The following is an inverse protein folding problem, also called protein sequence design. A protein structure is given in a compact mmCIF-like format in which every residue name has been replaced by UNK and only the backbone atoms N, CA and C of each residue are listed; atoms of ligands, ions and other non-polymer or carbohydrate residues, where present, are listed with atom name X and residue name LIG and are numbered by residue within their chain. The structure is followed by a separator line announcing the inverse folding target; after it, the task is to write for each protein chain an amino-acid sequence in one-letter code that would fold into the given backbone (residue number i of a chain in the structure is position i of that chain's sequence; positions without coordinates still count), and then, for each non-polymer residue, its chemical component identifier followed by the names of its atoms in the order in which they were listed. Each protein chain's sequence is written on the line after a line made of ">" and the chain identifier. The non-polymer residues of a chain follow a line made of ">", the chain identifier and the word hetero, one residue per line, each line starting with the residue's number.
data_IF_593579429246
#
_entry.id   IF_593579429246
#
_cell.length_a   1.000
_cell.length_b   1.000
_cell.length_c   1.000
_cell.angle_alpha   90.00
_cell.angle_beta   90.00
_cell.angle_gamma   90.00
#
_symmetry.space_group_name_H-M   'P 1'
#
loop_
_entity.id
_entity.type
_entity.pdbx_description
1 polymer ?
#
# COMPACT_ATOMS: atom_id res chain seq x y z
N UNK A 1 8.15 -4.73 27.94
CA UNK A 1 8.07 -5.10 26.84
C UNK A 1 5.79 -6.50 26.41
N UNK A 2 6.17 -7.04 27.13
CA UNK A 2 4.81 -7.92 27.51
C UNK A 2 3.71 -7.29 27.16
N UNK A 3 3.35 -5.81 28.07
CA UNK A 3 2.49 -5.45 28.14
C UNK A 3 1.56 -4.92 26.58
N UNK A 4 2.54 -4.80 26.12
CA UNK A 4 2.00 -3.85 24.71
C UNK A 4 1.51 -4.92 23.37
N UNK A 5 1.56 -6.05 23.74
CA UNK A 5 0.86 -7.51 22.68
C UNK A 5 -0.27 -8.36 23.09
N UNK A 6 -0.68 -7.71 24.51
CA UNK A 6 -1.60 -8.54 25.27
C UNK A 6 -2.78 -8.16 25.27
N UNK A 7 -3.05 -7.03 24.93
CA UNK A 7 -4.34 -6.91 25.33
C UNK A 7 -4.74 -5.50 23.99
N UNK A 8 -6.25 -5.54 23.42
CA UNK A 8 -6.94 -5.04 22.47
C UNK A 8 -6.45 -3.76 22.63
N UNK A 9 -6.10 -3.24 21.79
CA UNK A 9 -5.53 -1.28 22.09
C UNK A 9 -6.47 -0.39 21.80
N UNK A 10 -6.48 0.45 21.79
CA UNK A 10 -7.09 1.77 21.74
C UNK A 10 -6.68 2.33 19.88
N UNK A 11 -7.65 2.85 19.40
CA UNK A 11 -7.37 3.23 18.15
C UNK A 11 -5.60 3.83 18.09
N UNK A 12 -5.63 5.23 18.97
CA UNK A 12 -4.37 6.14 19.09
C UNK A 12 -3.45 5.47 19.71
N UNK A 13 -3.32 4.42 19.97
CA UNK A 13 -2.41 3.59 21.00
C UNK A 13 -1.46 2.47 19.24
N UNK A 14 -2.38 2.15 18.44
CA UNK A 14 -2.36 1.53 17.32
C UNK A 14 -1.44 2.14 16.42
N UNK A 15 -1.34 3.73 16.35
CA UNK A 15 -1.22 4.70 15.46
C UNK A 15 0.42 5.40 16.24
N UNK A 16 0.25 5.48 17.44
CA UNK A 16 1.57 5.62 18.41
C UNK A 16 2.49 4.92 18.19
N UNK A 17 2.09 3.39 18.44
CA UNK A 17 3.15 2.18 18.01
C UNK A 17 3.51 1.75 16.79
N UNK A 18 2.48 2.43 15.78
CA UNK A 18 3.30 2.16 14.13
C UNK A 18 4.44 3.40 14.33
N UNK A 19 4.41 4.56 14.80
CA UNK A 19 5.29 5.59 14.94
C UNK A 19 6.42 4.90 15.60
N UNK A 20 6.42 4.51 16.71
CA UNK A 20 7.41 3.98 17.77
C UNK A 20 8.02 2.52 16.85
N UNK A 21 7.56 2.08 16.65
CA UNK A 21 8.24 0.66 15.77
C UNK A 21 8.98 0.88 14.65
N UNK A 22 8.20 1.54 13.75
CA UNK A 22 8.78 2.47 12.71
C UNK A 22 10.38 2.99 13.10
N UNK A 23 10.29 3.68 13.91
CA UNK A 23 11.66 4.96 14.43
C UNK A 23 12.62 3.63 14.85
N UNK A 24 12.38 3.17 16.15
CA UNK A 24 12.91 2.11 16.67
C UNK A 24 13.66 1.41 15.87
N UNK A 25 13.43 1.09 14.82
CA UNK A 25 13.76 -0.60 14.44
C UNK A 25 14.12 0.19 12.46
N UNK A 26 13.81 1.47 12.24
CA UNK A 26 14.11 2.11 10.73
C UNK A 26 15.23 1.65 10.01
N UNK A 27 16.24 1.09 10.85
CA UNK A 27 17.51 0.74 9.85
C UNK A 27 16.71 -0.40 9.21
N UNK A 28 16.42 -1.58 10.60
CA UNK A 28 16.08 -2.82 9.40
C UNK A 28 15.26 -2.96 8.55
N UNK A 29 14.06 -2.07 8.55
CA UNK A 29 13.09 -2.48 7.67
C UNK A 29 13.26 -1.30 6.27
N UNK A 30 13.84 -0.81 6.61
CA UNK A 30 14.65 0.70 5.85
C UNK A 30 15.30 -0.60 4.75
N UNK A 31 16.32 -1.32 5.06
CA UNK A 31 16.75 -2.04 4.55
C UNK A 31 16.63 -3.48 4.23
N UNK A 32 15.29 -4.00 4.40
CA UNK A 32 14.68 -4.69 3.58
C UNK A 32 14.08 -4.44 2.64
N UNK A 33 13.46 -3.34 2.88
CA UNK A 33 12.82 -2.72 1.58
C UNK A 33 13.54 -2.42 0.53
N UNK A 34 14.88 -1.41 1.06
CA UNK A 34 15.94 -1.27 -0.19
C UNK A 34 16.55 -2.43 -0.34
N UNK A 35 16.97 -3.65 0.07
CA UNK A 35 17.82 -4.58 -0.14
C UNK A 35 16.62 -5.38 -1.45
N UNK A 36 15.21 -5.79 -1.24
CA UNK A 36 14.30 -6.46 -2.15
C UNK A 36 14.27 -5.29 -3.38
N UNK A 37 13.80 -3.93 -3.17
CA UNK A 37 13.06 -3.25 -4.33
C UNK A 37 14.22 -2.57 -5.14
N UNK A 38 15.41 -1.89 -4.32
CA UNK A 38 16.82 -1.89 -5.07
C UNK A 38 16.95 -2.25 -6.57
N UNK A 39 17.02 -3.54 -6.87
CA UNK A 39 17.29 -3.87 -8.14
C UNK A 39 16.27 -3.27 -8.90
N UNK A 40 14.76 -3.26 -9.09
CA UNK A 40 13.76 -2.25 -9.56
C UNK A 40 14.11 -1.24 -10.02
N UNK A 41 14.45 -0.58 -9.28
CA UNK A 41 15.15 1.01 -9.28
C UNK A 41 16.05 1.51 -9.64
N UNK A 42 17.17 0.47 -9.78
CA UNK A 42 17.87 0.20 -10.51
C UNK A 42 17.84 0.21 -11.87
N UNK A 43 16.83 -1.05 -12.32
CA UNK A 43 16.41 -1.36 -13.76
C UNK A 43 15.21 0.24 -14.03
N UNK A 44 14.83 0.63 -13.06
CA UNK A 44 13.82 1.52 -13.79
C UNK A 44 14.94 2.80 -14.42
N UNK A 45 15.79 3.14 -13.39
CA UNK A 45 16.49 4.21 -13.71
C UNK A 45 17.60 4.13 -15.03
N UNK A 46 17.67 2.81 -14.91
CA UNK A 46 18.42 2.39 -16.22
C UNK A 46 17.70 2.37 -17.90
N UNK A 47 16.44 1.68 -17.30
CA UNK A 47 15.77 2.76 -19.05
C UNK A 47 15.39 3.41 -18.86
N UNK A 48 15.35 4.82 -18.45
CA UNK A 48 14.79 5.91 -18.24
C UNK A 48 15.90 6.71 -18.96
N UNK A 49 17.19 6.11 -18.29
CA UNK A 49 18.48 7.16 -19.33
C UNK A 49 18.45 6.30 -20.51
N UNK A 50 18.29 5.38 -20.74
CA UNK A 50 18.29 4.62 -22.48
C UNK A 50 17.33 4.60 -23.19
N UNK A 51 15.99 5.21 -22.37
CA UNK A 51 14.70 5.76 -23.33
C UNK A 51 15.26 7.77 -23.37
N UNK A 52 16.08 8.28 -23.22
CA UNK A 52 16.48 9.43 -23.49
C UNK A 52 16.10 10.64 -22.13
N UNK A 53 15.65 10.08 -21.13
CA UNK A 53 15.65 10.67 -19.76
C UNK A 53 17.08 11.52 -19.90
N UNK A 54 17.26 12.55 -18.59
CA UNK A 54 18.58 12.91 -18.41
C UNK A 54 18.58 12.96 -17.04
N UNK A 55 19.62 12.39 -16.56
CA UNK A 55 20.09 12.20 -15.22
C UNK A 55 19.90 13.29 -14.28
N UNK A 56 19.45 14.41 -14.20
CA UNK A 56 20.05 15.42 -13.77
C UNK A 56 18.70 16.84 -14.78
N UNK A 57 17.31 17.08 -14.05
CA UNK A 57 17.02 17.98 -14.70
C UNK A 57 18.21 19.51 -15.56
N UNK A 58 18.06 19.61 -17.26
CA UNK A 58 18.23 20.97 -17.21
C UNK A 58 17.34 21.96 -17.02
N UNK A 59 18.12 23.34 -16.05
CA UNK A 59 17.15 24.39 -15.66
C UNK A 59 17.80 25.11 -16.63
N UNK A 60 16.95 25.75 -17.41
CA UNK A 60 16.51 27.28 -17.95
C UNK A 60 16.89 28.71 -16.73
N UNK A 61 18.14 29.11 -16.96
CA UNK A 61 18.69 29.80 -16.16
C UNK A 61 17.32 31.58 -16.42
N UNK A 62 16.77 31.77 -15.21
CA UNK A 62 15.75 33.08 -15.61
C UNK A 62 14.24 32.73 -15.40
N UNK A 63 14.27 31.53 -15.47
CA UNK A 63 12.91 31.29 -15.00
C UNK A 63 12.53 30.91 -13.09
N UNK A 64 11.52 31.36 -12.77
CA UNK A 64 11.06 31.14 -11.45
C UNK A 64 11.07 29.14 -11.22
N UNK A 65 10.44 29.21 -9.69
CA UNK A 65 10.26 28.05 -9.80
C UNK A 65 9.06 27.74 -9.83
N UNK A 66 7.86 28.30 -10.10
CA UNK A 66 6.96 28.33 -10.75
C UNK A 66 6.95 27.80 -12.14
N UNK A 67 7.74 28.58 -12.71
CA UNK A 67 7.68 28.31 -14.31
C UNK A 67 8.16 27.32 -14.68
N UNK A 68 8.94 27.31 -13.77
CA UNK A 68 9.79 25.59 -13.66
C UNK A 68 8.79 24.53 -14.01
N UNK A 69 7.83 24.88 -12.94
CA UNK A 69 7.54 23.70 -12.03
C UNK A 69 6.08 23.36 -13.29
N UNK A 70 5.76 24.71 -13.64
CA UNK A 70 4.41 24.78 -14.79
C UNK A 70 4.39 24.09 -16.25
N UNK A 71 6.03 24.80 -16.50
CA UNK A 71 6.56 23.79 -18.05
C UNK A 71 7.11 22.82 -17.70
N UNK A 72 7.97 22.00 -16.63
CA UNK A 72 7.24 20.42 -16.45
C UNK A 72 6.03 19.61 -16.78
N UNK A 73 5.43 20.07 -15.98
CA UNK A 73 3.83 19.29 -15.96
C UNK A 73 3.07 19.58 -16.88
N UNK A 74 2.79 20.88 -17.92
CA UNK A 74 2.49 21.08 -18.91
C UNK A 74 3.63 20.21 -20.48
N UNK A 75 4.68 20.13 -20.65
CA UNK A 75 5.48 19.42 -21.03
C UNK A 75 5.26 17.91 -21.55
N UNK A 76 5.15 17.01 -20.00
CA UNK A 76 4.83 16.32 -19.51
C UNK A 76 3.48 15.38 -20.33
N UNK A 77 2.48 16.46 -19.86
CA UNK A 77 1.15 16.47 -20.75
C UNK A 77 0.95 16.34 -21.94
N UNK A 78 2.01 16.66 -23.43
CA UNK A 78 2.11 17.17 -24.34
C UNK A 78 2.97 16.38 -25.22
N UNK A 79 3.79 15.43 -24.34
CA UNK A 79 5.02 14.73 -25.01
C UNK A 79 4.54 13.55 -24.61
N UNK A 80 4.54 12.52 -26.55
CA UNK A 80 4.29 11.43 -26.36
C UNK A 80 5.53 10.42 -25.86
N UNK A 81 4.96 9.59 -25.44
CA UNK A 81 6.21 8.32 -24.52
C UNK A 81 6.43 7.05 -25.98
N UNK A 82 7.81 7.12 -25.89
CA UNK A 82 8.09 6.01 -27.28
C UNK A 82 7.68 4.88 -26.50
N UNK A 83 7.05 4.03 -27.58
CA UNK A 83 6.65 2.60 -27.49
C UNK A 83 7.66 1.89 -26.62
N UNK A 84 9.14 2.19 -26.47
CA UNK A 84 10.14 1.04 -25.60
C UNK A 84 10.00 1.98 -24.33
N UNK A 85 9.82 3.00 -24.04
CA UNK A 85 9.31 3.67 -22.65
C UNK A 85 8.64 2.80 -22.05
N UNK A 86 6.89 2.83 -23.01
CA UNK A 86 6.08 2.36 -22.35
C UNK A 86 6.21 0.35 -21.84
N UNK A 87 6.98 0.06 -22.79
CA UNK A 87 7.62 -1.20 -22.55
C UNK A 87 8.77 -1.23 -21.63
N UNK A 88 9.35 -0.80 -21.44
CA UNK A 88 10.10 -0.12 -20.55
C UNK A 88 9.02 -0.30 -18.57
N UNK A 89 8.16 0.85 -18.74
CA UNK A 89 7.47 0.93 -17.61
C UNK A 89 6.83 -0.03 -17.10
N UNK A 90 6.08 -0.88 -17.84
CA UNK A 90 5.30 -1.88 -17.81
C UNK A 90 5.88 -3.12 -17.55
N UNK A 91 7.05 -3.52 -18.07
CA UNK A 91 8.20 -4.51 -17.52
C UNK A 91 8.68 -4.27 -15.88
N UNK A 92 9.07 -2.62 -15.12
CA UNK A 92 9.27 -1.99 -14.03
C UNK A 92 7.88 -2.82 -13.27
N UNK A 93 6.58 -2.01 -14.03
CA UNK A 93 5.69 -2.62 -13.09
C UNK A 93 5.51 -4.00 -12.37
N UNK A 94 5.50 -4.98 -13.48
CA UNK A 94 5.54 -6.31 -13.21
C UNK A 94 6.63 -6.73 -12.26
N UNK A 95 8.07 -6.70 -12.55
CA UNK A 95 9.04 -6.79 -11.94
C UNK A 95 8.62 -6.19 -10.53
N UNK A 96 7.70 -5.26 -9.82
CA UNK A 96 7.43 -4.30 -8.92
C UNK A 96 6.00 -5.19 -8.19
N UNK A 97 5.22 -5.36 -8.98
CA UNK A 97 4.41 -6.48 -8.41
C UNK A 97 4.97 -7.70 -8.22
N UNK A 98 6.26 -8.27 -8.19
CA UNK A 98 6.68 -9.35 -7.64
C UNK A 98 7.16 -8.88 -6.14
N UNK A 99 8.05 -8.32 -6.22
CA UNK A 99 9.15 -7.41 -5.31
C UNK A 99 7.76 -7.35 -3.66
N UNK A 100 7.41 -5.92 -4.10
CA UNK A 100 6.88 -4.87 -3.02
C UNK A 100 5.87 -5.92 -2.51
N UNK A 101 5.54 -7.12 -2.55
CA UNK A 101 4.97 -8.24 -1.30
C UNK A 101 5.64 -9.03 -0.51
N UNK A 102 6.97 -8.61 -0.94
CA UNK A 102 7.89 -9.70 -0.18
C UNK A 102 9.00 -9.08 0.44
N UNK A 103 8.80 -7.91 0.39
CA UNK A 103 8.97 -6.73 1.49
C UNK A 103 8.46 -6.45 2.48
N UNK A 104 6.87 -6.05 1.86
CA UNK A 104 5.65 -6.08 2.89
C UNK A 104 5.93 -7.34 4.20
N UNK A 105 5.68 -9.01 3.51
CA UNK A 105 5.70 -9.65 4.18
C UNK A 105 6.95 -9.73 5.37
N UNK A 106 8.14 -9.50 4.73
CA UNK A 106 9.40 -9.49 5.39
C UNK A 106 9.45 -8.65 6.88
N UNK A 107 8.43 -7.30 6.24
CA UNK A 107 8.37 -6.25 7.54
C UNK A 107 7.11 -7.12 8.62
N UNK A 108 6.70 -7.89 8.10
CA UNK A 108 5.50 -8.65 8.91
C UNK A 108 6.19 -9.36 9.63
N UNK A 109 7.05 -10.17 9.26
CA UNK A 109 7.84 -10.91 10.40
C UNK A 109 8.57 -10.63 11.32
N UNK A 110 9.09 -9.49 10.69
CA UNK A 110 9.85 -8.49 12.07
C UNK A 110 9.11 -8.07 12.83
N UNK A 111 7.68 -7.67 12.54
CA UNK A 111 7.25 -7.28 13.63
C UNK A 111 6.53 -8.27 14.66
N UNK A 112 6.47 -9.65 14.14
CA UNK A 112 5.91 -10.78 14.99
C UNK A 112 7.36 -11.12 15.61
N UNK A 113 8.67 -11.09 15.11
CA UNK A 113 10.03 -10.94 15.53
C UNK A 113 10.67 -9.90 17.25
N UNK A 114 9.63 -9.06 16.46
CA UNK A 114 9.51 -7.97 18.26
C UNK A 114 8.67 -8.42 18.78
N UNK A 115 7.07 -8.84 18.56
CA UNK A 115 6.66 -9.32 19.88
C UNK A 115 6.84 -10.81 20.45
N UNK A 116 7.82 -11.72 19.63
CA UNK A 116 8.25 -12.86 20.08
C UNK A 116 9.23 -12.84 20.87
N UNK A 117 10.21 -11.04 21.14
CA UNK A 117 11.34 -10.53 21.50
C UNK A 117 12.46 -11.79 21.18
N UNK A 118 12.29 -12.08 19.97
CA UNK A 118 13.20 -12.94 18.94
C UNK A 118 14.26 -12.04 18.40
N UNK A 119 15.71 -12.19 18.33
CA UNK A 119 16.50 -11.75 17.72
C UNK A 119 16.93 -11.62 16.27
N UNK A 120 16.17 -10.71 15.42
CA UNK A 120 15.99 -11.16 14.04
C UNK A 120 17.09 -9.77 12.76
N UNK A 121 17.61 -10.31 12.04
CA UNK A 121 18.21 -9.11 10.65
C UNK A 121 17.42 -9.18 9.47
N UNK A 122 17.67 -7.94 8.97
CA UNK A 122 17.26 -7.83 7.79
C UNK A 122 17.37 -9.31 6.64
N UNK A 123 18.55 -9.87 6.36
CA UNK A 123 18.30 -11.05 5.66
C UNK A 123 17.67 -11.96 6.31
N UNK A 124 17.85 -12.30 7.49
CA UNK A 124 16.79 -13.56 8.03
C UNK A 124 15.17 -13.60 7.86
N UNK A 125 14.94 -12.11 7.73
CA UNK A 125 13.65 -11.76 7.39
C UNK A 125 13.07 -11.90 5.99
N UNK A 126 13.93 -11.09 4.72
CA UNK A 126 13.90 -11.67 3.78
C UNK A 126 13.97 -13.33 3.31
N UNK A 127 14.87 -13.71 3.90
CA UNK A 127 14.98 -15.45 3.75
C UNK A 127 13.22 -15.93 4.14
N UNK A 128 12.89 -15.54 5.30
CA UNK A 128 12.15 -16.30 5.50
C UNK A 128 10.59 -15.71 4.56
N UNK A 129 10.47 -14.14 4.01
CA UNK A 129 9.71 -14.45 3.35
C UNK A 129 9.95 -14.70 1.51
N UNK A 130 10.71 -14.81 1.17
CA UNK A 130 11.27 -15.43 -0.07
C UNK A 130 11.06 -17.45 -0.15
N UNK A 131 11.28 -18.20 1.15
CA UNK A 131 10.85 -19.58 1.56
C UNK A 131 9.44 -19.28 1.10
N UNK A 132 8.29 -18.17 1.46
CA UNK A 132 7.17 -18.68 1.11
C UNK A 132 6.68 -17.51 0.17
N UNK A 133 7.52 -17.58 -1.00
CA UNK A 133 7.24 -16.62 -2.49
C UNK A 133 5.92 -17.39 -2.84
N UNK A 134 5.72 -18.44 -3.23
CA UNK A 134 4.44 -18.75 -3.95
C UNK A 134 2.90 -18.34 -3.34
N UNK A 135 2.91 -18.67 -2.32
CA UNK A 135 1.49 -18.32 -1.52
C UNK A 135 1.76 -16.54 -1.45
N UNK A 136 2.35 -15.88 -0.98
CA UNK A 136 2.77 -14.25 -0.67
C UNK A 136 2.66 -13.94 -2.24
N UNK A 137 3.05 -13.99 -3.53
CA UNK A 137 3.02 -13.62 -4.65
C UNK A 137 0.87 -14.34 -4.91
N UNK A 138 0.96 -15.24 -5.35
CA UNK A 138 -0.56 -15.66 -5.81
C UNK A 138 -1.35 -15.13 -5.11
N UNK A 139 -1.32 -14.77 -3.82
CA UNK A 139 -2.49 -14.13 -2.51
C UNK A 139 -2.15 -12.77 -3.45
N UNK A 140 -1.26 -11.86 -3.47
CA UNK A 140 -0.85 -10.60 -3.81
C UNK A 140 -1.42 -10.50 -5.54
N UNK A 141 -1.39 -11.53 -5.98
CA UNK A 141 -1.19 -11.50 -7.34
C UNK A 141 -2.96 -11.35 -7.73
N UNK A 142 -3.15 -12.20 -7.45
CA UNK A 142 -4.77 -12.40 -7.11
C UNK A 142 -5.70 -11.29 -6.52
N UNK A 143 -5.44 -10.64 -5.88
CA UNK A 143 -5.52 -9.19 -4.73
C UNK A 143 -5.42 -7.95 -5.40
N UNK A 144 -4.40 -8.01 -6.68
CA UNK A 144 -4.62 -7.25 -7.22
C UNK A 144 -5.22 -7.02 -8.70
N UNK A 145 -5.37 -8.48 -9.41
CA UNK A 145 -6.95 -8.66 -10.19
C UNK A 145 -8.06 -8.40 -9.71
N UNK A 146 -8.48 -8.80 -8.32
CA UNK A 146 -9.38 -8.10 -7.94
C UNK A 146 -9.55 -6.90 -7.59
N UNK A 147 -8.54 -5.72 -7.15
CA UNK A 147 -8.62 -5.01 -7.69
C UNK A 147 -8.73 -4.14 -9.01
N UNK A 148 -8.20 -4.19 -9.80
CA UNK A 148 -8.01 -3.92 -11.05
C UNK A 148 -9.40 -3.68 -11.22
N UNK A 149 -9.69 -4.97 -11.44
CA UNK A 149 -11.44 -5.02 -12.29
C UNK A 149 -12.86 -4.45 -11.06
N UNK A 150 -12.20 -4.53 -10.02
CA UNK A 150 -13.16 -3.69 -8.52
C UNK A 150 -12.79 -1.86 -9.01
N UNK A 151 -11.98 -1.41 -9.81
CA UNK A 151 -12.01 -0.01 -9.88
C UNK A 151 -12.28 0.25 -11.45
N UNK A 152 -11.21 -0.39 -12.28
CA UNK A 152 -11.35 -0.51 -13.92
C UNK A 152 -12.70 -0.79 -14.46
N UNK A 153 -13.57 -1.57 -14.16
CA UNK A 153 -14.90 -1.96 -14.53
C UNK A 153 -16.04 -0.67 -14.11
N UNK A 154 -16.28 -0.06 -12.81
CA UNK A 154 -17.11 0.88 -12.65
C UNK A 154 -16.39 2.56 -13.50
N UNK A 155 -15.15 2.02 -13.36
CA UNK A 155 -14.63 3.66 -13.96
C UNK A 155 -15.05 3.36 -15.62
N UNK A 156 -15.01 2.28 -15.77
CA UNK A 156 -15.44 2.69 -17.36
C UNK A 156 -17.42 2.70 -17.54
N UNK A 157 -17.56 2.28 -16.62
CA UNK A 157 -19.30 2.36 -16.48
C UNK A 157 -19.39 3.92 -16.42
N UNK A 158 -18.97 4.24 -15.18
CA UNK A 158 -18.62 5.81 -15.01
C UNK A 158 -18.32 6.68 -15.87
N UNK A 159 -17.87 6.15 -16.50
CA UNK A 159 -16.67 6.96 -17.58
C UNK A 159 -17.55 7.25 -19.16
N UNK A 160 -18.46 5.86 -19.07
CA UNK A 160 -19.77 5.77 -20.63
C UNK A 160 -20.91 6.86 -19.92
N UNK A 161 -21.38 6.81 -18.47
CA UNK A 161 -22.59 7.34 -18.11
C UNK A 161 -21.95 8.66 -18.19
N UNK A 162 -20.85 8.92 -17.89
CA UNK A 162 -20.64 10.54 -17.49
C UNK A 162 -20.95 11.07 -19.12
N UNK A 163 -19.89 10.50 -20.26
CA UNK A 163 -20.00 11.14 -21.25
C UNK A 163 -21.44 11.05 -22.14
N UNK A 164 -22.64 9.55 -21.61
CA UNK A 164 -23.96 9.91 -22.28
C UNK A 164 -24.35 11.20 -21.56
N UNK A 165 -24.35 11.29 -20.73
CA UNK A 165 -25.11 12.33 -19.73
C UNK A 165 -24.76 13.40 -19.99
N UNK A 166 -23.44 13.90 -20.52
CA UNK A 166 -22.40 15.52 -21.09
C UNK A 166 -23.32 15.76 -22.14
N UNK A 167 -23.68 14.30 -23.36
CA UNK A 167 -24.59 14.75 -24.48
C UNK A 167 -25.71 14.77 -24.67
N UNK A 168 -26.61 14.86 -23.46
CA UNK A 168 -28.41 15.11 -23.07
C UNK A 168 -28.15 16.45 -22.67
N UNK A 169 -27.32 16.70 -21.35
CA UNK A 169 -27.48 17.96 -20.62
C UNK A 169 -26.28 18.46 -19.69
N UNK A 170 -25.37 19.13 -19.90
CA UNK A 170 -24.53 19.17 -19.79
C UNK A 170 -24.85 19.61 -17.81
N UNK A 171 -25.32 20.64 -17.62
CA UNK A 171 -25.74 21.03 -16.36
C UNK A 171 -26.29 20.49 -15.55
N UNK A 172 -27.43 19.13 -16.13
CA UNK A 172 -27.93 18.01 -15.04
C UNK A 172 -27.48 16.36 -14.87
N UNK A 173 -26.30 16.35 -15.89
CA UNK A 173 -26.08 15.12 -16.41
C UNK A 173 -24.78 14.79 -14.96
N UNK A 174 -24.34 15.79 -14.09
CA UNK A 174 -23.41 15.46 -13.42
C UNK A 174 -24.35 14.98 -11.93
N UNK A 175 -24.84 15.50 -11.58
CA UNK A 175 -25.38 15.01 -10.44
C UNK A 175 -25.52 13.40 -10.02
N UNK A 176 -26.14 12.95 -10.97
CA UNK A 176 -26.21 11.36 -11.11
C UNK A 176 -25.15 10.21 -11.05
N UNK A 177 -23.95 11.17 -11.82
CA UNK A 177 -22.64 10.45 -12.26
C UNK A 177 -22.31 10.88 -10.58
N UNK A 178 -22.26 11.92 -10.23
CA UNK A 178 -21.38 11.99 -8.77
C UNK A 178 -22.15 10.78 -7.62
N UNK A 179 -23.46 10.68 -7.41
CA UNK A 179 -24.27 9.70 -6.56
C UNK A 179 -23.89 8.54 -7.42
N UNK A 180 -23.78 8.01 -8.43
CA UNK A 180 -23.05 6.69 -8.75
C UNK A 180 -21.57 6.63 -8.45
N UNK A 181 -20.64 7.62 -8.36
CA UNK A 181 -19.40 7.35 -7.91
C UNK A 181 -19.37 7.35 -6.59
N UNK A 182 -20.15 8.12 -5.84
CA UNK A 182 -19.84 7.80 -4.51
C UNK A 182 -20.40 6.31 -3.69
N UNK A 183 -21.49 5.97 -4.89
CA UNK A 183 -22.33 4.90 -4.13
C UNK A 183 -21.19 3.53 -4.34
N UNK A 184 -20.31 3.57 -5.65
CA UNK A 184 -19.39 2.42 -5.94
C UNK A 184 -18.42 2.86 -5.18
N UNK A 185 -17.64 4.05 -4.76
CA UNK A 185 -16.53 4.36 -4.04
C UNK A 185 -16.82 3.50 -2.45
N UNK A 186 -18.11 3.69 -2.10
CA UNK A 186 -18.70 3.08 -0.54
C UNK A 186 -18.78 1.31 -0.43
N UNK A 187 -19.09 0.91 -2.12
CA UNK A 187 -18.89 -0.50 -1.42
C UNK A 187 -17.35 -1.20 -1.77
N UNK A 188 -16.77 -0.51 -2.86
CA UNK A 188 -14.85 -0.50 -3.19
C UNK A 188 -14.09 -0.40 -1.76
N UNK A 189 -14.40 0.78 -1.26
CA UNK A 189 -14.01 0.99 0.41
C UNK A 189 -14.66 -0.14 1.45
N UNK A 190 -15.93 -0.80 1.68
CA UNK A 190 -16.42 -1.61 2.06
C UNK A 190 -15.60 -3.35 1.75
N UNK A 191 -15.41 -3.60 0.17
CA UNK A 191 -14.35 -4.56 0.13
C UNK A 191 -13.55 -4.71 0.12
N UNK A 192 -12.89 -3.36 0.20
CA UNK A 192 -11.02 -3.34 0.31
C UNK A 192 -10.68 -3.39 1.65
N UNK A 193 -11.50 -3.14 2.46
CA UNK A 193 -11.33 -2.97 4.00
C UNK A 193 -11.53 -4.42 4.80
N UNK A 194 -12.64 -4.93 3.85
CA UNK A 194 -12.81 -6.76 4.17
C UNK A 194 -11.71 -7.54 3.91
N UNK A 195 -11.29 -7.41 2.64
CA UNK A 195 -9.82 -8.13 2.03
C UNK A 195 -8.53 -7.75 2.74
N UNK A 196 -8.41 -6.39 2.98
CA UNK A 196 -7.31 -5.82 3.32
C UNK A 196 -6.32 -6.20 4.02
N UNK A 197 -6.71 -7.34 4.97
CA UNK A 197 -5.46 -7.93 6.09
C UNK A 197 -5.73 -9.15 5.28
N UNK A 198 -5.80 -9.78 4.24
CA UNK A 198 -5.05 -10.95 3.38
C UNK A 198 -3.87 -11.39 3.31
N UNK A 199 -2.52 -10.01 3.38
CA UNK A 199 -1.26 -10.51 3.23
C UNK A 199 -0.96 -11.03 4.78
N UNK A 200 -1.34 -10.58 5.97
CA UNK A 200 -0.46 -11.06 7.29
C UNK A 200 -1.18 -12.13 7.74
N UNK A 201 -3.32 -12.51 7.03
CA UNK A 201 -3.31 -13.90 7.27
C UNK A 201 -2.38 -14.78 6.33
N UNK A 202 -1.87 -14.45 4.93
CA UNK A 202 -1.43 -15.66 4.74
C UNK A 202 -0.03 -15.67 5.25
N UNK A 203 0.87 -14.71 5.58
CA UNK A 203 1.92 -14.89 6.02
C UNK A 203 2.00 -15.83 7.74
N UNK A 204 1.34 -15.42 8.46
CA UNK A 204 1.14 -15.82 9.69
C UNK A 204 0.47 -16.79 9.99
N UNK A 205 -0.85 -17.02 9.22
CA UNK A 205 -1.51 -18.46 9.26
C UNK A 205 -1.90 -19.54 8.68
N UNK A 206 -0.33 -19.45 7.65
CA UNK A 206 -0.46 -20.41 6.29
C UNK A 206 -1.76 -20.62 5.66
N UNK A 207 -2.70 -19.56 5.90
CA UNK A 207 -3.62 -19.89 4.44
C UNK A 207 -3.29 -19.11 3.30
N UNK A 208 -4.03 -19.63 2.35
CA UNK A 208 -3.80 -19.00 0.76
C UNK A 208 -5.08 -18.92 0.15
N UNK A 209 -5.95 -17.94 -0.17
CA UNK A 209 -5.26 -16.59 -0.32
C UNK A 209 -5.27 -15.74 0.38
N UNK A 210 -5.97 -16.36 1.33
CA UNK A 210 -6.32 -15.49 2.77
C UNK A 210 -7.54 -14.48 2.84
N UNK A 211 -8.05 -14.39 1.68
CA UNK A 211 -8.99 -13.38 1.61
C UNK A 211 -10.69 -13.67 2.87
N UNK A 212 -10.91 -14.85 2.90
CA UNK A 212 -11.48 -15.61 3.85
C UNK A 212 -11.26 -15.18 4.88
N UNK A 213 -9.88 -15.31 5.87
CA UNK A 213 -9.62 -14.91 6.68
C UNK A 213 -9.50 -13.68 7.16
N UNK A 214 -9.29 -13.04 6.22
CA UNK A 214 -9.37 -11.40 6.33
C UNK A 214 -10.94 -10.70 6.67
N UNK A 215 -11.49 -11.07 6.13
CA UNK A 215 -12.60 -11.04 6.10
C UNK A 215 -13.51 -11.38 7.88
N UNK A 216 -13.42 -12.74 7.84
CA UNK A 216 -13.92 -13.15 9.61
C UNK A 216 -12.88 -12.05 10.42
N UNK A 217 -11.82 -11.72 10.03
CA UNK A 217 -10.81 -11.41 11.13
C UNK A 217 -11.62 -9.38 11.52
N UNK A 218 -12.21 -8.85 10.28
CA UNK A 218 -12.90 -7.78 10.14
C UNK A 218 -14.14 -7.82 10.66
N UNK A 219 -14.83 -8.51 10.68
CA UNK A 219 -16.32 -8.80 11.27
C UNK A 219 -16.24 -8.62 12.32
N UNK A 220 -17.04 -7.61 12.65
CA UNK A 220 -17.30 -7.13 13.85
C UNK A 220 -16.67 -5.86 14.42
N UNK A 221 -15.73 -5.21 14.21
CA UNK A 221 -14.75 -4.20 14.06
C UNK A 221 -14.65 -3.31 12.80
N UNK A 222 -15.56 -3.77 11.85
CA UNK A 222 -15.27 -3.00 10.26
C UNK A 222 -15.02 -1.51 10.33
N UNK A 223 -15.64 -0.58 11.03
CA UNK A 223 -15.56 1.04 11.18
C UNK A 223 -14.08 1.14 11.98
N UNK A 224 -13.58 0.70 12.75
CA UNK A 224 -12.65 0.46 13.12
C UNK A 224 -11.10 0.48 12.38
N UNK A 225 -11.23 -0.81 11.48
CA UNK A 225 -10.50 -1.50 10.50
C UNK A 225 -10.21 -0.16 9.60
N UNK A 226 -11.55 0.09 8.97
CA UNK A 226 -11.56 1.10 8.38
C UNK A 226 -11.04 2.55 8.32
N UNK A 227 -10.95 3.06 9.82
CA UNK A 227 -10.72 3.93 10.46
C UNK A 227 -9.11 4.26 10.47
N UNK A 228 -8.48 2.75 10.63
CA UNK A 228 -7.50 2.65 10.69
C UNK A 228 -6.54 2.43 9.90
N UNK A 229 -7.29 2.15 8.63
CA UNK A 229 -6.34 2.18 7.19
C UNK A 229 -6.80 3.76 6.90
N UNK A 230 -8.14 4.20 7.09
CA UNK A 230 -7.93 5.76 6.28
C UNK A 230 -7.01 6.75 7.20
N UNK A 231 -7.04 6.35 7.96
CA UNK A 231 -5.71 7.29 9.16
C UNK A 231 -4.31 7.18 8.42
N UNK A 232 -3.75 5.84 8.68
CA UNK A 232 -2.35 5.81 8.52
C UNK A 232 -2.21 5.95 6.70
N UNK A 233 -3.10 5.41 6.38
CA UNK A 233 -3.16 5.58 4.30
C UNK A 233 -3.39 7.02 3.98
N UNK A 234 -3.45 8.64 5.01
CA UNK A 234 -4.25 9.09 4.52
C UNK A 234 -2.50 10.35 4.82
N UNK A 235 -2.06 9.69 6.07
CA UNK A 235 -0.79 9.99 6.28
C UNK A 235 0.61 9.70 5.34
N UNK A 236 0.23 8.57 5.14
CA UNK A 236 1.71 8.08 3.71
C UNK A 236 1.16 8.60 2.69
N UNK A 237 0.45 9.07 1.93
CA UNK A 237 -0.45 9.81 0.59
C UNK A 237 0.13 11.10 0.77
N UNK A 238 -0.37 11.82 2.48
CA UNK A 238 0.11 13.29 2.42
C UNK A 238 1.65 12.93 2.19
N UNK A 239 2.45 12.62 2.99
CA UNK A 239 3.80 12.58 3.26
C UNK A 239 4.09 12.17 1.52
N UNK A 240 3.32 11.16 1.60
CA UNK A 240 4.38 11.03 -0.43
C UNK A 240 3.88 12.08 -1.19
N UNK A 241 2.79 12.85 -1.76
CA UNK A 241 1.81 13.86 -2.48
C UNK A 241 3.32 15.16 -1.84
N UNK A 242 3.69 15.57 -1.04
CA UNK A 242 4.28 16.49 -0.76
C UNK A 242 5.34 16.37 -0.82
N UNK A 243 6.30 15.08 -0.97
CA UNK A 243 8.28 14.81 -1.26
C UNK A 243 8.12 15.13 -2.62
N UNK A 244 7.07 14.39 -3.44
CA UNK A 244 6.63 14.13 -4.36
C UNK A 244 6.54 15.34 -5.41
N UNK A 245 6.12 16.30 -4.45
CA UNK A 245 5.60 18.08 -5.04
C UNK A 245 7.14 18.60 -4.83
N UNK A 246 7.75 18.11 -4.05
CA UNK A 246 9.17 19.33 -3.78
C UNK A 246 10.31 18.64 -5.25
N UNK A 247 10.14 16.99 -4.88
CA UNK A 247 11.02 16.62 -5.52
C UNK A 247 10.92 16.72 -7.45
N UNK A 248 9.94 16.80 -7.75
CA UNK A 248 9.23 16.79 -9.58
C UNK A 248 9.99 18.74 -9.54
N UNK A 249 9.66 20.05 -8.23
CA UNK A 249 10.01 21.18 -8.53
C UNK A 249 11.33 21.06 -8.51
N UNK A 250 12.19 20.79 -7.83
CA UNK A 250 13.19 21.09 -8.21
C UNK A 250 14.12 20.21 -9.29
N UNK A 251 13.71 18.61 -9.15
CA UNK A 251 14.48 17.88 -10.11
C UNK A 251 13.48 17.21 -11.43
N UNK A 252 12.25 17.96 -11.99
CA UNK A 252 11.36 17.72 -13.19
C UNK A 252 11.31 16.03 -13.01
N UNK A 253 11.17 15.53 -14.34
CA UNK A 253 10.91 14.11 -14.57
C UNK A 253 12.32 13.52 -14.76
N UNK A 254 13.55 13.98 -14.38
CA UNK A 254 15.01 13.50 -14.43
C UNK A 254 14.66 12.09 -13.88
N UNK A 255 15.96 10.93 -13.95
CA UNK A 255 15.93 10.25 -13.17
C UNK A 255 16.79 10.04 -12.04
N UNK A 256 17.06 11.23 -11.07
CA UNK A 256 17.20 11.50 -10.21
C UNK A 256 16.16 11.44 -9.23
N UNK A 257 15.20 12.80 -9.60
CA UNK A 257 13.94 12.80 -9.21
C UNK A 257 12.94 11.08 -9.20
N UNK A 258 13.13 10.05 -10.31
CA UNK A 258 12.09 8.48 -9.89
C UNK A 258 13.44 7.66 -8.99
N UNK A 259 14.92 8.03 -9.11
CA UNK A 259 15.43 7.41 -7.58
C UNK A 259 14.91 7.71 -6.28
N UNK A 260 14.55 9.44 -6.72
CA UNK A 260 14.57 10.07 -5.27
C UNK A 260 13.38 9.96 -4.48
N UNK A 261 12.24 9.65 -5.57
CA UNK A 261 10.95 9.50 -5.29
C UNK A 261 10.32 8.05 -5.09
N UNK A 262 11.22 7.04 -5.42
CA UNK A 262 11.17 5.82 -5.17
C UNK A 262 11.94 5.27 -3.75
N UNK A 263 13.18 6.40 -3.08
CA UNK A 263 13.51 6.20 -1.56
C UNK A 263 12.69 6.70 -0.70
N UNK A 264 11.73 8.09 -1.51
CA UNK A 264 10.52 8.53 -0.47
C UNK A 264 9.16 7.22 -0.47
N UNK A 265 9.56 6.35 -1.72
CA UNK A 265 8.06 5.33 -1.37
C UNK A 265 8.43 4.65 -0.36
N UNK A 266 9.82 3.89 -0.55
CA UNK A 266 10.02 3.13 0.27
C UNK A 266 9.73 3.42 1.49
N UNK A 267 10.06 4.40 2.45
CA UNK A 267 10.13 4.94 3.69
C UNK A 267 8.57 4.74 4.22
N UNK A 268 7.41 5.41 2.79
CA UNK A 268 6.06 5.85 3.34
C UNK A 268 5.78 4.53 3.06
N UNK A 269 5.77 3.57 2.44
CA UNK A 269 5.72 1.91 2.26
C UNK A 269 6.10 1.17 3.50
N UNK A 270 7.15 1.69 3.84
CA UNK A 270 7.58 1.07 5.87
C UNK A 270 6.65 0.93 6.45
N UNK A 271 6.40 2.85 6.70
CA UNK A 271 5.59 2.65 7.83
C UNK A 271 4.14 2.60 7.59
N UNK A 272 3.43 2.60 6.29
CA UNK A 272 1.93 1.87 6.64
C UNK A 272 2.19 -0.03 6.53
N UNK A 273 3.25 -0.83 6.06
CA UNK A 273 3.14 -1.86 6.52
C UNK A 273 3.54 -2.36 7.86
N UNK A 274 4.05 -1.57 8.97
CA UNK A 274 4.18 -1.61 10.15
C UNK A 274 2.61 -1.33 11.26
N UNK A 275 1.93 -0.20 10.61
CA UNK A 275 0.77 -0.15 10.98
C UNK A 275 -0.09 -1.57 10.61
N UNK A 276 -0.24 -1.22 9.56
CA UNK A 276 -0.82 -2.80 8.23
C UNK A 276 -0.56 -4.44 9.50
N UNK A 277 0.53 -4.42 9.95
CA UNK A 277 1.06 -5.61 10.80
C UNK A 277 0.11 -5.15 12.58
N UNK A 278 0.32 -4.28 12.76
CA UNK A 278 -0.46 -4.18 14.13
C UNK A 278 -1.91 -4.19 13.85
N UNK A 279 -2.58 -3.81 13.19
CA UNK A 279 -4.26 -3.69 12.69
C UNK A 279 -4.20 -5.37 12.52
N UNK A 280 -3.49 -6.16 12.09
CA UNK A 280 -3.85 -7.86 12.19
C UNK A 280 -4.29 -8.37 13.62
N UNK A 281 -2.69 -7.84 14.41
CA UNK A 281 -2.26 -8.06 15.62
C UNK A 281 -3.38 -7.68 16.35
N UNK A 282 -3.74 -6.86 16.29
CA UNK A 282 -5.02 -6.09 17.55
C UNK A 282 -6.35 -6.73 16.72
N UNK A 283 -6.92 -7.15 15.99
CA UNK A 283 -7.76 -7.81 15.16
C UNK A 283 -7.40 -9.60 15.72
N UNK A 284 -6.72 -9.93 15.47
CA UNK A 284 -6.59 -11.67 15.68
C UNK A 284 -6.68 -11.52 17.12
N UNK A 285 -6.07 -11.07 18.10
CA UNK A 285 -6.19 -10.92 19.37
C UNK A 285 -7.60 -10.60 20.44
N UNK A 286 -8.30 -9.58 19.51
CA UNK A 286 -9.88 -9.87 19.62
C UNK A 286 -10.46 -10.73 19.18
N UNK A 287 -10.29 -11.24 17.80
CA UNK A 287 -11.34 -12.90 17.46
C UNK A 287 -10.64 -13.79 18.27
N UNK A 288 -9.20 -13.94 18.76
CA UNK A 288 -9.38 -15.53 19.16
C UNK A 288 -9.81 -15.19 20.94
N UNK A 289 -9.49 -13.70 21.27
CA UNK A 289 -10.35 -13.52 22.91
C UNK A 289 -12.00 -13.82 23.06
N UNK A 290 -12.77 -13.59 21.63
CA UNK A 290 -13.86 -13.53 21.41
C UNK A 290 -14.45 -15.61 21.54
N UNK A 291 -13.39 -16.33 20.61
CA UNK A 291 -13.62 -17.35 20.35
C UNK A 291 -13.51 -18.08 21.50
N UNK A 292 -12.57 -17.99 22.76
CA UNK A 292 -12.39 -18.33 23.95
C UNK A 292 -13.78 -17.92 25.04
N UNK A 293 -14.16 -16.95 24.43
CA UNK A 293 -15.15 -16.52 25.74
C UNK A 293 -16.64 -17.39 24.98
N UNK A 294 -16.64 -18.18 24.15
CA UNK A 294 -17.64 -19.01 23.45
C UNK A 294 -17.46 -19.79 23.91
N UNK A 295 -16.16 -20.20 24.24
CA UNK A 295 -15.91 -21.65 24.43
C UNK A 295 -16.37 -21.82 25.84
N UNK A 296 -15.91 -21.06 26.59
CA UNK A 296 -16.27 -21.34 28.12
C UNK A 296 -17.22 -21.03 28.32
N UNK A 297 -18.54 -20.06 27.61
CA UNK A 297 -20.14 -20.21 28.10
C UNK A 297 -20.49 -21.17 27.49
N UNK A 298 -20.06 -21.83 26.71
CA UNK A 298 -20.59 -22.92 26.13
C UNK A 298 -20.02 -24.51 26.89
N UNK A 299 -19.11 -24.25 27.57
CA UNK A 299 -19.11 -25.28 28.73
C UNK A 299 -19.93 -25.28 29.59
N UNK A 300 -20.21 -24.05 30.52
CA UNK A 300 -20.94 -23.60 31.40
C UNK A 300 -21.97 -24.11 31.47
N UNK A 301 -22.45 -23.89 30.17
CA UNK A 301 -23.91 -24.08 30.03
C UNK A 301 -24.30 -25.72 29.74
N UNK A 302 -23.27 -26.68 29.62
CA UNK A 302 -23.43 -27.77 29.65
C UNK A 302 -23.37 -28.71 30.72
N UNK A 303 -22.88 -27.67 31.80
CA UNK A 303 -22.53 -28.47 33.25
C UNK A 303 -23.23 -28.04 34.17
N UNK A 304 -25.13 -26.84 33.40
CA UNK A 304 -25.48 -26.03 34.44
C UNK A 304 -26.72 -26.89 34.26
#
# INVERSE_FOLDING_TARGET
>A
MKEHFSRPKSFGQILDQTFRISKNHFSTFFLITLIVVSPVILIEALIAMLTGTELIRDVAGGETVWEQLYNTINESAYTPTSLAQDFGVLLVGFISVIFYPIAQAAILYGIDAIRKEEHFTASTLIKKAFARFWPIFGSALLFRVIIFALIFIPVLVISVFMLASLMMNPMMGIFPVIILFLAVGCVIAFLLTRWGLYLPAVVFERVAPGLERSWNLTRGNFWRTFGLFVVIGAITIIISVILDFVLISIFGYSVLYSVLLSISTIITRMFFSVGYGLIYFDLKLRNDGDDLMEMIENYDSINS
#
